data_IF_279966955852
#
_entry.id   IF_279966955852
#
_cell.length_a   1.000
_cell.length_b   1.000
_cell.length_c   1.000
_cell.angle_alpha   90.00
_cell.angle_beta   90.00
_cell.angle_gamma   90.00
#
_symmetry.space_group_name_H-M   'P 1'
#
loop_
_entity.id
_entity.type
_entity.pdbx_description
1 polymer ?
#
# COMPACT_ATOMS: atom_id res chain seq x y z
N UNK A 1 -17.98 11.29 -5.69
CA UNK A 1 -17.53 10.58 -4.01
C UNK A 1 -17.51 9.62 -4.03
N UNK A 2 -18.48 8.62 -4.31
CA UNK A 2 -18.22 7.42 -4.70
C UNK A 2 -16.84 6.75 -4.54
N UNK A 3 -16.27 7.12 -5.48
CA UNK A 3 -15.23 6.38 -6.12
C UNK A 3 -14.02 6.40 -5.23
N UNK A 4 -13.75 7.52 -4.21
CA UNK A 4 -12.68 8.30 -3.60
C UNK A 4 -13.22 7.94 -2.26
N UNK A 5 -14.26 7.39 -1.62
CA UNK A 5 -14.51 7.17 -0.52
C UNK A 5 -14.62 5.29 -0.49
N UNK A 6 -15.01 5.10 -1.85
CA UNK A 6 -14.81 3.13 -1.87
C UNK A 6 -13.33 2.70 -2.10
N UNK A 7 -12.24 4.22 -2.54
CA UNK A 7 -10.99 3.73 -2.60
C UNK A 7 -9.97 3.90 -1.34
N UNK A 8 -10.50 4.66 -0.35
CA UNK A 8 -10.31 5.22 1.17
C UNK A 8 -10.79 3.98 2.00
N UNK A 9 -11.90 3.59 2.16
CA UNK A 9 -12.06 1.93 2.34
C UNK A 9 -11.49 1.02 2.10
N UNK A 10 -11.08 0.53 0.52
CA UNK A 10 -9.93 -0.26 0.59
C UNK A 10 -8.59 -0.24 0.59
N UNK A 11 -8.21 1.03 0.80
CA UNK A 11 -6.87 1.55 1.53
C UNK A 11 -6.97 0.95 3.07
N UNK A 12 -7.84 1.21 3.73
CA UNK A 12 -7.94 1.16 5.27
C UNK A 12 -7.93 -0.66 5.25
N UNK A 13 -8.56 -1.72 4.06
CA UNK A 13 -8.13 -2.78 4.44
C UNK A 13 -7.16 -3.36 4.08
N UNK A 14 -6.47 -2.69 2.86
CA UNK A 14 -5.01 -3.03 2.50
C UNK A 14 -3.76 -2.93 4.15
N UNK A 15 -4.24 -1.83 4.78
CA UNK A 15 -3.02 -1.41 5.81
C UNK A 15 -3.65 -2.12 6.55
N UNK A 16 -4.46 -2.97 7.31
CA UNK A 16 -5.16 -3.85 8.10
C UNK A 16 -4.28 -4.90 7.69
N UNK A 17 -4.37 -5.62 6.82
CA UNK A 17 -3.69 -6.73 5.96
C UNK A 17 -2.01 -6.68 6.11
N UNK A 18 -1.63 -5.50 5.81
CA UNK A 18 0.00 -4.97 6.14
C UNK A 18 0.40 -5.31 7.54
N UNK A 19 -0.33 -5.03 8.65
CA UNK A 19 -0.08 -4.43 9.42
C UNK A 19 0.12 -6.34 10.12
N UNK A 20 -0.73 -7.14 9.34
CA UNK A 20 -0.62 -8.56 9.57
C UNK A 20 0.23 -8.95 9.11
N UNK A 21 1.16 -8.65 7.84
CA UNK A 21 1.68 -9.44 6.79
C UNK A 21 3.11 -9.42 7.60
N UNK A 22 3.71 -7.67 8.06
CA UNK A 22 4.94 -7.51 8.47
C UNK A 22 5.95 -8.57 9.73
N UNK A 23 4.48 -8.39 10.71
CA UNK A 23 5.81 -9.37 11.51
C UNK A 23 4.89 -10.87 11.59
N UNK A 24 4.52 -11.18 10.69
CA UNK A 24 4.21 -12.74 10.14
C UNK A 24 5.39 -12.75 9.40
N UNK A 25 5.61 -12.29 8.37
CA UNK A 25 7.06 -11.80 7.36
C UNK A 25 8.44 -12.05 8.42
N UNK A 26 8.16 -11.02 9.40
CA UNK A 26 9.53 -10.80 10.34
C UNK A 26 9.64 -12.66 10.94
N UNK A 27 8.53 -13.20 11.95
CA UNK A 27 8.50 -14.71 12.44
C UNK A 27 9.05 -15.87 11.22
N UNK A 28 7.97 -16.08 10.73
CA UNK A 28 7.93 -17.59 9.81
C UNK A 28 8.58 -17.23 7.97
N UNK A 29 9.26 -15.92 7.73
CA UNK A 29 9.37 -15.52 6.94
C UNK A 29 9.00 -15.22 5.74
N UNK A 30 9.62 -14.62 4.74
CA UNK A 30 8.98 -14.46 3.25
C UNK A 30 7.91 -15.55 2.47
N UNK A 31 8.18 -17.06 2.63
CA UNK A 31 7.81 -18.08 1.96
C UNK A 31 6.40 -18.50 3.16
N UNK A 32 6.07 -17.91 3.97
CA UNK A 32 5.16 -18.46 5.33
C UNK A 32 3.51 -18.30 4.18
N UNK A 33 3.30 -19.59 3.99
CA UNK A 33 2.20 -19.86 3.30
C UNK A 33 0.81 -18.70 3.36
N UNK A 34 0.46 -18.30 4.74
CA UNK A 34 -0.52 -17.51 4.86
C UNK A 34 0.09 -15.50 4.92
N UNK A 35 1.04 -15.65 4.79
CA UNK A 35 1.50 -14.11 4.41
C UNK A 35 1.43 -14.42 2.97
N UNK A 36 1.69 -15.20 1.99
CA UNK A 36 1.89 -15.62 0.37
C UNK A 36 0.21 -14.99 0.18
N UNK A 37 -0.64 -15.27 0.80
CA UNK A 37 -2.61 -15.60 0.76
C UNK A 37 -2.52 -14.21 1.08
N UNK A 38 -2.63 -13.51 2.09
CA UNK A 38 -2.61 -12.42 2.17
C UNK A 38 -2.05 -11.13 1.42
N UNK A 39 -0.77 -11.45 0.68
CA UNK A 39 -0.13 -10.92 -0.26
C UNK A 39 -0.89 -10.88 -1.43
N UNK A 40 -1.53 -11.68 -2.04
CA UNK A 40 -2.26 -12.23 -3.00
C UNK A 40 -3.67 -11.45 -3.22
N UNK A 41 -4.11 -11.46 -1.76
CA UNK A 41 -5.39 -10.60 -1.49
C UNK A 41 -4.86 -8.94 -1.51
N UNK A 42 -4.06 -8.68 -0.84
CA UNK A 42 -3.44 -7.26 -1.49
C UNK A 42 -3.29 -6.79 -2.99
N UNK A 43 -2.67 -7.78 -3.87
CA UNK A 43 -2.63 -7.79 -5.33
C UNK A 43 -4.22 -6.80 -5.71
N UNK A 44 -5.59 -8.08 -5.68
CA UNK A 44 -6.05 -7.83 -5.89
C UNK A 44 -7.02 -6.50 -5.05
N UNK A 45 -6.70 -6.33 -3.69
CA UNK A 45 -7.43 -4.96 -3.27
C UNK A 45 -6.92 -3.89 -4.27
N UNK A 46 -5.82 -3.98 -4.71
CA UNK A 46 -4.76 -2.85 -4.97
C UNK A 46 -5.22 -2.65 -6.29
N UNK A 47 -5.67 -3.88 -7.22
CA UNK A 47 -6.55 -3.74 -8.40
C UNK A 47 -7.85 -2.64 -8.33
N UNK A 48 -8.66 -3.18 -7.30
CA UNK A 48 -10.01 -2.20 -6.65
C UNK A 48 -9.98 -0.72 -6.45
N UNK A 49 -8.96 -0.51 -5.74
CA UNK A 49 -8.20 0.41 -5.37
C UNK A 49 -7.74 1.25 -6.17
N UNK A 50 -7.34 1.04 -6.91
CA UNK A 50 -6.87 1.25 -8.16
C UNK A 50 -7.89 2.18 -9.17
N UNK A 51 -8.87 1.37 -9.11
CA UNK A 51 -9.93 1.62 -10.31
C UNK A 51 -11.00 2.40 -9.65
N UNK A 52 -11.07 2.27 -8.58
CA UNK A 52 -11.82 3.36 -7.94
C UNK A 52 -10.88 4.71 -7.63
N UNK A 53 -9.76 5.15 -7.21
CA UNK A 53 -9.34 6.35 -7.21
C UNK A 53 -8.90 6.63 -8.81
N UNK A 54 -8.94 5.84 -9.72
CA UNK A 54 -8.88 6.35 -11.17
C UNK A 54 -9.83 7.02 -11.51
N UNK A 55 -11.56 6.68 -11.36
CA UNK A 55 -12.68 7.34 -12.09
C UNK A 55 -12.64 8.32 -10.71
N UNK A 56 -12.11 8.43 -10.06
CA UNK A 56 -12.39 9.65 -8.57
C UNK A 56 -11.57 10.99 -9.03
N UNK A 57 -10.01 10.69 -9.38
CA UNK A 57 -9.10 11.45 -9.77
C UNK A 57 -9.11 11.95 -11.06
N UNK A 58 -9.40 11.25 -11.90
CA UNK A 58 -9.34 11.41 -13.23
C UNK A 58 -7.69 11.88 -14.20
N UNK A 59 -6.94 11.46 -13.61
CA UNK A 59 -5.52 12.06 -13.69
C UNK A 59 -4.38 11.03 -14.41
N UNK A 60 -4.16 11.72 -15.93
CA UNK A 60 -3.28 10.83 -16.71
C UNK A 60 -2.62 10.07 -15.66
N UNK A 61 -1.87 10.57 -15.34
CA UNK A 61 -0.33 10.25 -14.52
C UNK A 61 -0.50 9.34 -13.90
N UNK A 62 -1.63 9.48 -12.51
CA UNK A 62 -2.28 7.83 -11.77
C UNK A 62 -2.41 7.23 -12.62
N UNK A 63 -3.59 7.28 -14.08
CA UNK A 63 -3.57 6.15 -14.87
C UNK A 63 -2.28 5.55 -15.89
N UNK A 64 -1.47 5.79 -15.73
CA UNK A 64 -0.37 5.22 -16.18
C UNK A 64 0.71 4.65 -15.42
N UNK A 65 0.94 5.78 -13.91
CA UNK A 65 1.91 4.84 -13.13
C UNK A 65 1.51 3.80 -12.53
N UNK A 66 -0.20 3.72 -11.64
CA UNK A 66 -0.68 2.50 -11.41
C UNK A 66 -0.26 1.05 -11.78
N UNK A 67 -0.58 0.98 -13.13
CA UNK A 67 -0.32 -0.46 -13.26
C UNK A 67 0.79 -1.36 -13.52
N UNK A 68 2.30 -0.06 -14.12
CA UNK A 68 3.51 -0.72 -13.78
C UNK A 68 3.77 -0.76 -12.26
N UNK A 69 3.44 -0.46 -11.60
CA UNK A 69 3.79 -0.78 -9.85
C UNK A 69 2.70 -1.82 -9.38
N UNK A 70 1.45 -1.76 -9.97
CA UNK A 70 0.42 -2.77 -9.19
C UNK A 70 1.25 -4.70 -10.33
N UNK A 71 1.11 -4.04 -11.40
CA UNK A 71 2.10 -5.47 -11.97
C UNK A 71 3.34 -5.99 -11.30
N UNK A 72 4.50 -4.85 -11.05
CA UNK A 72 5.49 -5.17 -10.35
C UNK A 72 4.94 -5.87 -8.90
N UNK A 73 4.55 -5.82 -8.08
CA UNK A 73 3.82 -6.52 -7.25
C UNK A 73 3.15 -7.59 -7.29
N UNK A 74 2.53 -8.17 -7.92
CA UNK A 74 1.78 -8.74 -8.60
C UNK A 74 3.03 -10.10 -9.15
N UNK A 75 3.64 -9.70 -9.75
CA UNK A 75 5.21 -10.24 -10.39
C UNK A 75 6.00 -10.93 -8.93
N UNK A 76 5.82 -9.81 -8.08
CA UNK A 76 7.15 -10.11 -7.33
C UNK A 76 6.29 -11.54 -6.34
N UNK A 77 5.02 -11.22 -6.04
CA UNK A 77 4.16 -12.08 -5.29
C UNK A 77 4.28 -13.68 -6.22
N UNK A 78 4.00 -13.56 -7.23
CA UNK A 78 3.87 -14.70 -8.18
C UNK A 78 5.68 -15.62 -8.14
N UNK A 79 6.88 -14.69 -8.23
CA UNK A 79 8.16 -15.19 -7.72
C UNK A 79 8.07 -15.77 -6.06
N UNK A 80 7.75 -15.19 -5.06
CA UNK A 80 7.64 -16.03 -4.20
C UNK A 80 6.62 -16.60 -3.94
N UNK A 81 5.47 -17.23 -4.82
CA UNK A 81 5.29 -18.48 -4.73
C UNK A 81 5.49 -20.05 -5.43
N UNK A 82 6.47 -19.52 -6.58
CA UNK A 82 7.64 -20.34 -7.36
C UNK A 82 8.59 -20.42 -6.65
N UNK A 83 8.85 -19.88 -5.13
CA UNK A 83 10.13 -19.89 -4.30
C UNK A 83 11.07 -19.16 -4.92
N UNK A 84 11.07 -18.28 -5.28
CA UNK A 84 11.95 -16.95 -5.63
C UNK A 84 12.54 -15.88 -4.93
N UNK A 85 13.12 -16.18 -4.24
CA UNK A 85 13.70 -14.50 -2.29
C UNK A 85 13.69 -13.91 -3.67
N UNK A 86 14.08 -13.58 -4.84
CA UNK A 86 14.18 -12.04 -5.37
C UNK A 86 12.54 -11.33 -5.44
N UNK A 87 11.39 -12.10 -5.11
CA UNK A 87 10.31 -11.56 -5.65
C UNK A 87 10.00 -11.00 -4.32
N UNK A 88 10.37 -10.54 -3.27
CA UNK A 88 10.47 -10.03 -1.94
C UNK A 88 11.14 -8.38 -1.67
N UNK A 89 12.08 -8.81 -2.74
CA UNK A 89 12.95 -7.25 -3.01
C UNK A 89 12.02 -6.34 -4.87
N UNK A 90 11.50 -7.78 -5.65
CA UNK A 90 10.71 -6.92 -6.64
C UNK A 90 9.26 -5.95 -5.83
N UNK A 91 8.90 -6.56 -4.56
CA UNK A 91 7.98 -6.12 -4.00
C UNK A 91 8.09 -4.88 -3.32
N UNK A 92 9.20 -4.94 -3.01
CA UNK A 92 10.07 -3.85 -2.13
C UNK A 92 10.32 -2.53 -2.93
N UNK A 93 10.58 -2.41 -4.23
CA UNK A 93 11.03 -2.05 -5.04
C UNK A 93 9.65 -1.32 -5.82
N UNK A 94 8.22 -2.08 -5.68
CA UNK A 94 7.20 -1.68 -6.55
C UNK A 94 6.29 -0.92 -5.02
N UNK A 95 6.77 -0.93 -4.13
CA UNK A 95 6.16 -0.18 -3.10
C UNK A 95 6.95 1.17 -2.92
N UNK A 96 7.87 1.59 -3.62
CA UNK A 96 8.02 2.89 -3.83
C UNK A 96 7.89 3.92 -5.06
N UNK A 97 6.86 3.20 -5.72
CA UNK A 97 5.29 3.90 -6.46
C UNK A 97 4.14 4.12 -5.18
N UNK A 98 4.24 4.14 -4.08
CA UNK A 98 2.82 4.18 -3.24
C UNK A 98 3.41 5.70 -3.15
N UNK A 99 4.35 6.07 -2.54
CA UNK A 99 3.86 7.68 -2.26
C UNK A 99 4.16 8.17 -3.68
N UNK A 100 4.36 7.95 -4.52
CA UNK A 100 4.25 8.36 -6.20
C UNK A 100 2.19 8.36 -6.08
N UNK A 101 2.17 6.95 -6.16
CA UNK A 101 0.74 7.52 -5.96
C UNK A 101 -0.21 8.12 -5.07
N UNK A 102 0.18 7.98 -4.17
CA UNK A 102 -0.45 8.31 -2.88
C UNK A 102 -0.49 10.01 -3.09
N UNK A 103 0.79 10.44 -3.73
CA UNK A 103 0.73 12.00 -3.78
C UNK A 103 -1.18 12.37 -4.75
N UNK A 104 -1.28 11.82 -6.02
CA UNK A 104 -2.51 12.03 -6.81
C UNK A 104 -3.66 12.05 -5.51
N UNK A 105 -3.71 11.36 -4.91
CA UNK A 105 -4.89 11.38 -3.57
C UNK A 105 -4.55 12.05 -2.53
N UNK A 106 -3.55 12.44 -2.62
CA UNK A 106 -2.99 13.54 -1.14
C UNK A 106 -3.92 14.56 -1.67
N UNK A 107 -3.48 15.00 -2.81
CA UNK A 107 -3.49 16.23 -3.61
C UNK A 107 -5.28 16.53 -3.70
N UNK A 108 -6.11 15.30 -4.17
CA UNK A 108 -7.83 15.85 -3.95
C UNK A 108 -8.01 15.59 -2.35
N UNK A 109 -7.11 15.29 -1.23
CA UNK A 109 -7.91 14.89 -0.05
C UNK A 109 -7.34 16.86 0.69
N UNK A 110 -6.59 17.16 0.08
CA UNK A 110 -6.32 18.64 0.72
C UNK A 110 -7.32 19.46 0.98
N UNK A 111 -8.16 19.18 0.16
CA UNK A 111 -9.91 20.14 0.08
C UNK A 111 -10.75 19.37 1.27
N UNK A 112 -10.62 18.29 1.76
CA UNK A 112 -11.41 17.34 2.45
C UNK A 112 -10.66 18.04 4.22
N UNK A 113 -9.28 17.64 4.67
CA UNK A 113 -8.29 17.82 5.49
C UNK A 113 -6.60 17.74 4.97
N UNK A 114 -6.44 18.91 5.35
CA UNK A 114 -4.93 19.45 5.07
C UNK A 114 -3.87 18.23 5.86
N UNK A 115 -4.45 18.18 7.51
CA UNK A 115 -3.50 18.18 8.14
C UNK A 115 -3.24 16.37 7.99
N UNK A 116 -4.48 15.55 7.97
CA UNK A 116 -4.49 13.99 7.53
C UNK A 116 -4.07 13.74 6.87
N UNK A 117 -4.70 14.61 5.57
CA UNK A 117 -3.72 14.20 4.18
C UNK A 117 -2.50 14.20 4.37
N UNK A 118 -1.55 15.56 4.88
CA UNK A 118 -0.08 15.39 5.11
C UNK A 118 -0.02 14.05 5.88
N UNK A 119 -0.50 13.84 7.05
CA UNK A 119 -0.13 12.48 7.78
C UNK A 119 0.19 11.21 6.31
N UNK A 120 -1.31 10.97 6.18
CA UNK A 120 -1.25 10.32 4.79
C UNK A 120 -0.29 9.99 3.79
N UNK A 121 0.44 10.92 3.75
CA UNK A 121 1.58 11.08 2.40
C UNK A 121 2.60 10.77 3.08
N UNK A 122 3.22 11.19 4.18
CA UNK A 122 4.22 11.53 4.74
C UNK A 122 4.47 9.56 5.57
N UNK A 123 3.43 9.11 5.90
CA UNK A 123 3.23 8.04 6.63
C UNK A 123 3.61 7.04 5.25
N UNK A 124 2.52 7.34 4.60
CA UNK A 124 2.74 6.15 3.14
C UNK A 124 4.17 6.12 2.55
N UNK A 125 4.83 7.17 2.56
CA UNK A 125 6.09 7.56 2.13
C UNK A 125 6.98 6.93 3.20
N UNK A 126 7.48 7.11 4.39
CA UNK A 126 7.90 6.24 5.81
C UNK A 126 7.89 5.01 5.21
N UNK A 127 6.68 4.22 4.97
CA UNK A 127 6.46 3.03 5.28
C UNK A 127 6.67 2.47 4.07
N UNK A 128 6.99 3.14 2.42
CA UNK A 128 7.66 2.24 1.39
C UNK A 128 8.93 2.49 1.94
N UNK A 129 9.69 3.85 2.33
CA UNK A 129 11.29 3.64 2.35
C UNK A 129 11.98 2.58 3.57
N UNK A 130 10.74 2.42 4.38
CA UNK A 130 11.62 1.43 5.49
C UNK A 130 10.95 0.26 5.32
N UNK A 131 10.12 -0.16 4.37
CA UNK A 131 9.57 -1.97 3.43
C UNK A 131 11.20 -2.83 3.72
N UNK A 132 12.43 -2.12 3.08
CA UNK A 132 13.41 -3.29 2.98
C UNK A 132 13.80 -3.42 4.17
N UNK A 133 13.43 -2.88 5.22
CA UNK A 133 13.70 -3.39 6.81
C UNK A 133 13.43 -3.97 7.13
N UNK A 134 12.48 -5.00 6.97
CA UNK A 134 11.81 -6.36 6.86
C UNK A 134 12.65 -6.81 7.21
N UNK A 135 13.69 -7.46 5.49
CA UNK A 135 14.33 -8.44 5.57
C UNK A 135 15.83 -8.52 6.31
N UNK A 136 15.71 -7.40 7.39
CA UNK A 136 16.78 -7.78 8.10
C UNK A 136 16.16 -7.21 9.83
N UNK A 137 15.02 -8.03 9.85
CA UNK A 137 14.39 -7.54 11.50
C UNK A 137 13.72 -6.69 11.51
N UNK A 138 14.08 -5.36 11.37
CA UNK A 138 13.23 -4.05 11.59
C UNK A 138 11.66 -3.80 11.14
N UNK A 139 11.40 -4.84 10.91
CA UNK A 139 9.90 -5.02 10.93
C UNK A 139 8.55 -3.72 11.39
N UNK A 140 9.14 -3.35 12.61
CA UNK A 140 8.13 -2.41 13.38
C UNK A 140 8.71 -1.21 12.78
N UNK A 141 9.55 -0.63 12.01
CA UNK A 141 9.80 0.61 11.24
C UNK A 141 8.39 0.70 10.56
N UNK A 142 8.46 -0.11 9.73
CA UNK A 142 7.57 0.10 8.46
C UNK A 142 5.91 -0.13 9.12
N UNK A 143 5.64 -1.24 10.18
CA UNK A 143 4.57 -1.36 11.54
C UNK A 143 3.94 -0.11 11.90
N UNK A 144 4.78 0.60 12.12
CA UNK A 144 4.34 2.21 13.15
C UNK A 144 4.50 2.82 11.64
N UNK A 145 4.62 2.77 10.53
CA UNK A 145 4.25 3.84 9.56
C UNK A 145 2.71 3.88 9.25
N UNK A 146 2.85 2.02 8.70
CA UNK A 146 1.72 2.04 8.03
C UNK A 146 0.40 1.44 8.94
N UNK A 147 0.87 2.20 10.25
CA UNK A 147 -0.27 1.90 11.25
C UNK A 147 -0.56 3.80 11.69
N UNK A 148 0.12 4.77 11.06
CA UNK A 148 0.03 6.00 11.06
C UNK A 148 -0.57 6.08 9.89
N UNK A 149 -0.65 5.69 8.67
CA UNK A 149 -1.13 5.28 7.60
C UNK A 149 -2.93 5.00 7.43
N UNK A 150 -2.74 4.05 8.56
CA UNK A 150 -3.90 3.98 8.46
C UNK A 150 -5.03 4.54 9.47
N UNK A 151 -4.97 5.53 10.55
CA UNK A 151 -5.23 6.04 11.38
C UNK A 151 -5.48 7.27 10.45
N UNK A 152 -4.86 7.96 9.45
CA UNK A 152 -4.92 8.88 8.74
C UNK A 152 -6.19 8.61 7.75
N UNK A 153 -5.94 7.11 7.45
CA UNK A 153 -7.05 6.97 6.67
C UNK A 153 -8.58 6.61 6.70
N UNK A 154 -8.50 5.89 8.21
CA UNK A 154 -9.64 6.31 9.06
C UNK A 154 -10.32 7.54 9.32
N UNK A 155 -9.60 8.69 9.55
CA UNK A 155 -9.75 9.83 9.98
C UNK A 155 -10.37 10.41 8.39
N UNK A 156 -9.85 10.68 7.20
CA UNK A 156 -10.35 10.90 6.19
C UNK A 156 -11.45 10.46 5.42
N UNK A 157 -11.60 8.96 5.77
CA UNK A 157 -12.64 8.22 5.23
C UNK A 157 -14.27 8.64 5.98
N UNK A 158 -13.79 9.60 7.29
CA UNK A 158 -15.25 9.87 7.92
C UNK A 158 -15.70 11.17 7.03
N UNK A 159 -14.38 12.20 6.51
CA UNK A 159 -14.76 12.97 6.35
C UNK A 159 -15.18 13.33 4.43
N UNK A 160 -15.18 11.75 4.02
CA UNK A 160 -15.81 12.23 2.74
C UNK A 160 -17.40 11.06 2.12
#
# INVERSE_FOLDING_TARGET
>A
MHGLKAGLLGSIAAAVIILAILPAVANYGVFYPPALVLMTILVAIALYVYFSFKRALGERWFSRLGPPVIAASAAGVLMLWLGEPLGAGVIAIAYFGEPVLGYFVYRKLLSTDKTWAAIFLASAAAYAYTLPAVLIGLWHLPFVADFAKLIALIKLAQKV
#
